data_IF_115674545976
#
_entry.id   IF_115674545976
#
_cell.length_a   1.000
_cell.length_b   1.000
_cell.length_c   1.000
_cell.angle_alpha   90.00
_cell.angle_beta   90.00
_cell.angle_gamma   90.00
#
_symmetry.space_group_name_H-M   'P 1'
#
loop_
_entity.id
_entity.type
_entity.pdbx_description
1 polymer ?
#
# COMPACT_ATOMS: atom_id res chain seq x y z
N UNK A 1 3.09 -17.87 84.58
CA UNK A 1 3.21 -17.25 82.90
C UNK A 1 3.68 -18.55 82.07
N UNK A 2 3.33 -18.96 80.89
CA UNK A 2 3.98 -20.62 80.63
C UNK A 2 5.01 -20.40 79.83
N UNK A 3 6.13 -21.04 80.08
CA UNK A 3 7.43 -21.55 78.94
C UNK A 3 7.10 -22.01 78.16
N UNK A 4 5.92 -22.77 77.82
CA UNK A 4 6.03 -23.66 76.93
C UNK A 4 4.87 -22.95 75.66
N UNK A 5 3.96 -21.68 75.94
CA UNK A 5 2.85 -20.86 74.95
C UNK A 5 4.59 -19.94 74.42
N UNK A 6 5.68 -19.80 75.49
CA UNK A 6 6.63 -18.81 74.51
C UNK A 6 7.26 -19.58 73.61
N UNK A 7 8.01 -20.90 73.37
CA UNK A 7 8.48 -21.38 72.76
C UNK A 7 7.84 -22.04 71.75
N UNK A 8 6.68 -22.41 71.98
CA UNK A 8 5.81 -22.64 71.07
C UNK A 8 6.11 -21.14 69.92
N UNK A 9 5.51 -19.96 70.45
CA UNK A 9 5.27 -18.92 69.52
C UNK A 9 6.43 -18.55 69.01
N UNK A 10 7.85 -18.76 69.54
CA UNK A 10 9.41 -18.70 69.30
C UNK A 10 9.44 -19.60 67.64
N UNK A 11 9.48 -20.68 67.82
CA UNK A 11 9.06 -21.67 66.96
C UNK A 11 8.59 -21.33 65.67
N UNK A 12 7.05 -21.18 65.83
CA UNK A 12 6.17 -20.15 64.70
C UNK A 12 6.54 -19.50 63.99
N UNK A 13 6.79 -18.09 64.85
CA UNK A 13 7.90 -17.25 64.45
C UNK A 13 8.88 -17.29 63.54
N UNK A 14 9.62 -18.21 64.07
CA UNK A 14 10.96 -18.49 63.24
C UNK A 14 10.35 -19.35 61.56
N UNK A 15 9.20 -20.08 61.38
CA UNK A 15 8.93 -20.58 60.30
C UNK A 15 8.21 -19.60 59.56
N UNK A 16 8.06 -18.95 59.84
CA UNK A 16 7.15 -17.85 59.06
C UNK A 16 8.35 -16.48 58.82
N UNK A 17 9.31 -16.43 59.37
CA UNK A 17 10.24 -15.79 59.20
C UNK A 17 11.04 -16.46 57.82
N UNK A 18 11.17 -17.81 57.93
CA UNK A 18 12.23 -18.61 57.28
C UNK A 18 10.85 -18.69 55.79
N UNK A 19 9.83 -18.20 55.47
CA UNK A 19 9.19 -18.41 54.82
C UNK A 19 8.85 -17.44 53.86
N UNK A 20 9.36 -15.77 54.73
CA UNK A 20 8.95 -14.85 54.09
C UNK A 20 10.34 -14.67 53.34
N UNK A 21 11.31 -14.98 53.65
CA UNK A 21 13.28 -15.05 53.39
C UNK A 21 12.98 -15.53 52.06
N UNK A 22 12.66 -16.69 51.71
CA UNK A 22 12.07 -17.62 50.90
C UNK A 22 11.58 -17.16 49.88
N UNK A 23 10.16 -16.34 50.15
CA UNK A 23 9.32 -15.70 48.90
C UNK A 23 10.43 -14.54 48.58
N UNK A 24 10.88 -13.49 49.92
CA UNK A 24 11.85 -12.69 49.13
C UNK A 24 12.80 -12.80 48.09
N UNK A 25 13.19 -13.99 48.52
CA UNK A 25 14.65 -14.52 47.23
C UNK A 25 13.63 -15.22 46.22
N UNK A 26 13.01 -15.58 46.10
CA UNK A 26 12.01 -16.33 44.61
C UNK A 26 11.57 -15.02 44.41
N UNK A 27 10.59 -13.83 44.86
CA UNK A 27 10.48 -12.67 44.32
C UNK A 27 11.87 -11.76 43.42
N UNK A 28 12.51 -11.65 44.17
CA UNK A 28 14.07 -11.08 43.24
C UNK A 28 14.21 -11.70 42.29
N UNK A 29 14.94 -13.37 42.73
CA UNK A 29 14.78 -13.65 41.24
C UNK A 29 13.27 -13.54 40.24
N UNK A 30 12.66 -13.60 39.72
CA UNK A 30 11.67 -13.53 39.33
C UNK A 30 11.54 -11.74 38.81
N UNK A 31 11.80 -11.12 39.42
CA UNK A 31 11.77 -9.70 39.22
C UNK A 31 13.04 -9.64 38.27
N UNK A 32 14.24 -10.28 38.55
CA UNK A 32 15.46 -9.89 37.97
C UNK A 32 15.60 -10.54 36.56
N UNK A 33 14.75 -11.74 36.57
CA UNK A 33 14.13 -12.23 35.53
C UNK A 33 13.28 -11.95 34.45
N UNK A 34 12.28 -11.14 35.03
CA UNK A 34 11.00 -10.30 34.05
C UNK A 34 12.20 -9.39 33.69
N UNK A 35 12.99 -8.47 34.17
CA UNK A 35 13.76 -7.14 33.95
C UNK A 35 14.39 -7.59 32.65
N UNK A 36 14.85 -9.12 32.83
CA UNK A 36 15.70 -9.44 31.21
C UNK A 36 14.76 -9.47 30.09
N UNK A 37 14.20 -10.22 30.40
CA UNK A 37 12.96 -10.32 29.71
C UNK A 37 12.33 -9.23 28.71
N UNK A 38 12.17 -8.03 29.68
CA UNK A 38 11.73 -7.02 29.29
C UNK A 38 12.54 -6.31 28.40
N UNK A 39 14.18 -6.31 28.70
CA UNK A 39 14.94 -5.37 28.21
C UNK A 39 15.27 -6.34 26.61
N UNK A 40 15.60 -7.92 26.70
CA UNK A 40 15.34 -8.58 25.62
C UNK A 40 14.18 -8.20 24.52
N UNK A 41 12.97 -8.24 24.84
CA UNK A 41 12.26 -7.73 24.08
C UNK A 41 11.95 -6.15 23.54
N UNK A 42 12.66 -5.28 24.34
CA UNK A 42 12.34 -3.94 23.90
C UNK A 42 13.68 -4.02 23.23
N UNK A 43 14.77 -4.71 23.14
CA UNK A 43 15.76 -4.45 21.74
C UNK A 43 15.42 -5.26 20.97
N UNK A 44 14.64 -6.44 20.56
CA UNK A 44 14.33 -7.22 19.85
C UNK A 44 12.69 -6.02 19.04
N UNK A 45 12.05 -5.42 19.71
CA UNK A 45 11.31 -4.47 18.86
C UNK A 45 11.89 -3.68 18.57
N UNK A 46 13.22 -2.64 19.27
CA UNK A 46 13.64 -1.85 18.65
C UNK A 46 14.41 -2.28 16.88
N UNK A 47 15.08 -3.19 17.07
CA UNK A 47 15.99 -4.14 15.99
C UNK A 47 14.38 -3.97 14.94
N UNK A 48 13.28 -4.62 14.99
CA UNK A 48 12.43 -4.47 14.01
C UNK A 48 11.88 -3.07 13.47
N UNK A 49 11.83 -2.40 14.17
CA UNK A 49 11.28 -1.11 14.03
C UNK A 49 12.25 -0.29 13.15
N UNK A 50 13.56 -0.36 13.66
CA UNK A 50 14.67 0.35 12.90
C UNK A 50 14.68 -0.83 11.41
N UNK A 51 14.77 -1.71 11.24
CA UNK A 51 14.34 -2.49 9.66
C UNK A 51 13.25 -2.19 9.36
N UNK A 52 11.89 -2.09 9.86
CA UNK A 52 10.51 -1.74 9.12
C UNK A 52 11.01 -0.02 8.57
N UNK A 53 11.17 0.70 9.07
CA UNK A 53 11.82 1.98 8.82
C UNK A 53 12.48 2.28 8.03
N UNK A 54 13.58 1.82 8.20
CA UNK A 54 15.02 1.52 6.72
C UNK A 54 14.25 1.38 5.29
N UNK A 55 13.36 -0.11 5.95
CA UNK A 55 12.62 -0.63 4.45
C UNK A 55 11.66 0.62 3.65
N UNK A 56 10.74 1.00 4.33
CA UNK A 56 9.67 2.21 3.74
C UNK A 56 10.80 3.25 3.62
N UNK A 57 11.76 4.02 3.94
CA UNK A 57 12.77 4.80 3.85
C UNK A 57 13.62 4.11 2.31
N UNK A 58 14.15 3.09 2.16
CA UNK A 58 14.42 2.24 0.86
C UNK A 58 13.93 2.30 0.10
N UNK A 59 12.91 2.22 -0.26
CA UNK A 59 11.40 2.29 -1.04
C UNK A 59 11.54 3.44 -1.79
N UNK A 60 11.07 4.62 -0.89
CA UNK A 60 11.21 5.90 -1.24
C UNK A 60 9.70 6.37 -1.53
N UNK A 61 8.68 5.14 -1.16
CA UNK A 61 7.53 5.57 -0.84
C UNK A 61 6.38 5.62 -0.70
N UNK A 62 5.39 6.49 -0.80
CA UNK A 62 4.28 6.90 0.29
C UNK A 62 3.70 6.00 1.03
N UNK A 63 3.30 5.85 2.35
CA UNK A 63 2.99 4.85 3.18
C UNK A 63 1.68 5.53 4.30
N UNK A 64 1.13 5.15 4.25
CA UNK A 64 -0.46 5.39 5.55
C UNK A 64 -0.79 4.17 6.76
N UNK A 65 -1.32 4.47 7.60
CA UNK A 65 -1.59 3.92 8.89
C UNK A 65 -2.52 4.55 8.91
N UNK A 66 -4.06 4.10 8.81
CA UNK A 66 -5.06 4.75 9.01
C UNK A 66 -6.04 4.01 10.21
N UNK A 67 -6.15 4.38 11.35
CA UNK A 67 -6.27 3.62 12.61
C UNK A 67 -7.98 4.41 12.86
N UNK A 68 -8.89 2.78 12.81
CA UNK A 68 -10.17 3.19 13.18
C UNK A 68 -10.46 2.52 14.10
N UNK A 69 -11.81 2.94 14.79
CA UNK A 69 -12.81 3.91 14.27
C UNK A 69 -12.62 5.03 14.43
N UNK A 70 -11.10 5.56 15.40
CA UNK A 70 -10.96 7.19 15.30
C UNK A 70 -10.50 7.90 14.33
N UNK A 71 -10.65 7.51 13.08
CA UNK A 71 -10.63 7.84 11.91
C UNK A 71 -9.49 9.06 11.79
N UNK A 72 -7.79 8.25 12.27
CA UNK A 72 -6.78 9.17 12.29
C UNK A 72 -5.45 8.28 11.24
N UNK A 73 -5.05 8.69 10.23
CA UNK A 73 -4.29 8.54 8.91
C UNK A 73 -2.49 9.17 9.63
N UNK A 74 -1.98 7.94 9.68
CA UNK A 74 -0.39 8.95 9.94
C UNK A 74 0.37 8.54 8.28
N UNK A 75 0.08 9.53 7.60
CA UNK A 75 1.31 9.23 6.95
C UNK A 75 2.79 9.30 7.18
N UNK A 76 3.70 8.38 6.48
CA UNK A 76 4.82 8.73 6.03
C UNK A 76 5.52 7.97 5.01
N UNK A 77 7.04 7.83 5.13
CA UNK A 77 7.51 7.58 3.68
C UNK A 77 7.96 9.05 3.03
N UNK A 78 8.11 9.45 1.95
CA UNK A 78 8.52 10.57 1.05
C UNK A 78 6.74 11.02 0.45
N UNK A 79 5.81 11.35 1.12
CA UNK A 79 4.97 12.18 0.82
C UNK A 79 5.13 13.85 0.56
N UNK A 80 5.96 14.24 1.67
CA UNK A 80 6.19 15.74 1.36
C UNK A 80 7.31 16.29 0.35
N UNK A 81 7.93 14.87 -0.28
CA UNK A 81 8.85 15.18 -1.82
C UNK A 81 7.59 15.11 -2.57
N UNK A 82 7.17 13.88 -3.07
CA UNK A 82 6.29 13.14 -4.29
C UNK A 82 4.79 13.84 -4.18
N UNK A 83 4.11 14.32 -3.37
CA UNK A 83 3.07 15.42 -3.07
C UNK A 83 2.87 16.86 -3.14
N UNK A 84 4.18 17.41 -2.18
CA UNK A 84 4.68 18.42 -1.81
C UNK A 84 3.67 19.17 -0.52
N UNK A 85 2.90 18.46 0.19
CA UNK A 85 2.38 18.82 1.17
C UNK A 85 3.70 18.29 2.36
N UNK A 86 3.08 19.39 3.19
CA UNK A 86 3.75 19.47 4.23
C UNK A 86 3.14 18.63 5.38
N UNK A 87 3.19 18.31 6.62
CA UNK A 87 2.60 17.92 7.57
C UNK A 87 1.29 18.24 8.02
N UNK A 88 0.98 19.72 8.16
CA UNK A 88 -0.06 20.20 8.31
C UNK A 88 -0.89 20.42 7.71
N UNK A 89 -0.72 20.20 6.21
CA UNK A 89 -1.55 20.85 4.94
C UNK A 89 -1.79 19.01 4.46
N UNK A 90 -1.27 18.16 4.83
CA UNK A 90 -1.51 16.78 4.34
C UNK A 90 -3.11 16.15 5.16
N UNK A 91 -3.24 16.74 6.21
CA UNK A 91 -4.22 16.06 7.36
C UNK A 91 -3.71 14.66 7.79
N UNK A 92 -4.82 14.10 8.81
CA UNK A 92 -5.00 13.17 9.42
C UNK A 92 -5.86 12.27 9.65
N UNK A 93 -6.54 12.38 8.89
CA UNK A 93 -7.94 12.31 8.85
C UNK A 93 -8.63 11.44 7.48
N UNK A 94 -9.73 10.37 7.29
CA UNK A 94 -9.89 9.66 6.27
C UNK A 94 -10.04 10.69 5.12
N UNK A 95 -10.06 12.09 5.30
CA UNK A 95 -10.69 13.04 4.02
C UNK A 95 -9.13 13.72 3.97
N UNK A 96 -7.73 13.36 4.61
CA UNK A 96 -6.50 13.60 4.28
C UNK A 96 -5.98 13.18 2.73
N UNK A 97 -6.94 11.62 2.39
CA UNK A 97 -6.93 10.70 1.19
C UNK A 97 -7.94 11.37 0.51
N UNK A 98 -9.51 11.31 0.30
CA UNK A 98 -10.67 11.54 0.13
C UNK A 98 -10.43 12.80 -1.19
N UNK A 99 -10.20 13.10 -0.09
CA UNK A 99 -10.58 15.21 -0.86
C UNK A 99 -9.35 15.26 -1.95
N UNK A 100 -8.04 14.52 -1.81
CA UNK A 100 -7.28 14.58 -2.74
C UNK A 100 -7.08 13.44 -3.53
N UNK A 101 -8.52 12.54 -3.90
CA UNK A 101 -8.36 11.91 -4.80
C UNK A 101 -9.14 12.39 -5.85
N UNK A 102 -8.78 12.59 -7.48
CA UNK A 102 -9.35 13.31 -8.15
C UNK A 102 -11.33 12.67 -8.55
N UNK A 103 -11.84 13.96 -8.86
CA UNK A 103 -14.13 13.60 -8.62
C UNK A 103 -13.91 12.40 -9.51
N UNK A 104 -13.33 11.98 -10.80
CA UNK A 104 -13.90 11.02 -11.68
C UNK A 104 -13.84 9.92 -10.87
N UNK A 105 -12.42 10.00 -10.21
CA UNK A 105 -11.92 8.61 -9.94
C UNK A 105 -12.60 7.99 -8.70
N UNK A 106 -12.97 9.25 -7.48
CA UNK A 106 -13.06 8.87 -6.18
C UNK A 106 -14.53 8.11 -6.31
N UNK A 107 -15.50 7.35 -7.04
CA UNK A 107 -16.16 6.94 -6.69
C UNK A 107 -15.96 5.64 -7.44
N UNK A 108 -15.70 5.04 -8.11
CA UNK A 108 -14.73 3.70 -8.46
C UNK A 108 -13.42 3.63 -7.47
N UNK A 109 -13.19 4.05 -6.77
CA UNK A 109 -12.14 4.27 -5.56
C UNK A 109 -12.94 3.61 -4.35
N UNK A 110 -13.76 4.40 -3.92
CA UNK A 110 -14.90 4.01 -2.73
C UNK A 110 -15.45 2.72 -2.80
N UNK A 111 -15.74 2.39 -4.00
CA UNK A 111 -16.76 0.91 -4.39
C UNK A 111 -15.65 -0.26 -4.05
N UNK A 112 -14.63 -0.32 -4.68
CA UNK A 112 -13.00 -1.19 -4.38
C UNK A 112 -12.96 -1.18 -3.01
N UNK A 113 -12.83 0.06 -2.26
CA UNK A 113 -12.57 -0.15 -0.62
C UNK A 113 -13.57 -0.66 0.22
N UNK A 114 -14.55 -0.49 0.28
CA UNK A 114 -15.55 -0.97 0.21
C UNK A 114 -15.59 -2.22 0.35
N UNK A 115 -15.88 -3.03 -1.17
CA UNK A 115 -15.71 -3.78 -1.17
C UNK A 115 -14.55 -5.31 -0.49
N UNK A 116 -13.35 -4.25 -0.41
CA UNK A 116 -12.31 -5.07 0.43
C UNK A 116 -12.70 -5.04 1.67
N UNK A 117 -12.92 -4.31 2.34
CA UNK A 117 -13.94 -4.03 3.87
C UNK A 117 -14.57 -5.33 4.45
N UNK A 118 -15.50 -5.61 3.28
CA UNK A 118 -16.60 -6.51 3.34
C UNK A 118 -15.78 -7.90 3.23
N UNK A 119 -14.98 -8.38 2.69
CA UNK A 119 -14.22 -9.48 2.13
C UNK A 119 -13.08 -9.66 1.83
N UNK A 120 -12.34 -9.40 1.06
CA UNK A 120 -11.20 -9.51 0.46
C UNK A 120 -10.55 -9.09 1.13
N UNK A 121 -10.12 -7.74 1.94
CA UNK A 121 -9.02 -7.46 3.36
C UNK A 121 -7.85 -7.19 2.44
N UNK A 122 -8.14 -6.42 0.94
CA UNK A 122 -7.22 -6.06 0.67
C UNK A 122 -7.66 -5.34 -0.61
N UNK A 123 -7.31 -4.27 -0.86
CA UNK A 123 -7.74 -3.36 -2.12
C UNK A 123 -6.17 -3.02 -2.85
N UNK A 124 -6.49 -2.63 -4.64
CA UNK A 124 -5.53 -2.70 -5.07
C UNK A 124 -6.10 -2.29 -6.20
N UNK A 125 -5.63 -0.25 -6.09
CA UNK A 125 -6.50 0.65 -6.92
C UNK A 125 -5.35 1.98 -7.51
N UNK A 126 -5.45 1.98 -9.37
CA UNK A 126 -4.84 2.86 -9.51
C UNK A 126 -5.74 4.60 -10.10
N UNK A 127 -5.57 5.49 -9.20
CA UNK A 127 -6.09 6.36 -9.62
C UNK A 127 -4.97 7.89 -9.50
N UNK A 128 -5.79 9.15 -10.07
CA UNK A 128 -5.09 10.44 -9.83
C UNK A 128 -5.49 10.80 -8.49
N UNK A 129 -3.98 11.40 -7.84
CA UNK A 129 -3.83 11.64 -6.63
C UNK A 129 -3.75 13.25 -6.95
N UNK A 130 -3.85 14.34 -6.33
CA UNK A 130 -3.70 16.15 -6.01
C UNK A 130 -2.69 16.27 -5.23
N UNK A 131 -1.60 16.79 -5.93
CA UNK A 131 -0.69 17.15 -5.37
C UNK A 131 -1.12 18.55 -4.68
N UNK A 132 -0.10 18.88 -3.86
CA UNK A 132 -0.24 20.80 -3.06
C UNK A 132 -0.16 21.82 -4.40
N UNK A 133 0.45 21.71 -5.65
CA UNK A 133 0.62 22.42 -6.60
C UNK A 133 -1.00 23.27 -7.51
N UNK A 134 -1.70 21.43 -7.08
CA UNK A 134 -3.04 21.36 -7.70
C UNK A 134 -2.79 20.33 -8.92
N UNK A 135 -1.73 19.89 -8.89
CA UNK A 135 -1.45 19.34 -10.27
C UNK A 135 -2.23 18.00 -9.64
N UNK A 136 -1.92 16.66 -10.67
CA UNK A 136 -2.12 15.45 -10.08
C UNK A 136 -1.32 14.60 -10.89
N UNK A 137 -1.20 13.09 -9.88
CA UNK A 137 -0.12 12.16 -10.66
C UNK A 137 -0.85 11.12 -10.73
N UNK A 138 -0.79 10.15 -11.32
CA UNK A 138 -1.34 8.90 -11.10
C UNK A 138 -0.40 7.74 -10.26
N UNK A 139 -1.13 7.78 -9.38
CA UNK A 139 -1.09 6.48 -8.29
C UNK A 139 -1.59 5.20 -8.25
N UNK A 140 -0.46 3.75 -7.44
CA UNK A 140 -0.55 2.63 -7.18
C UNK A 140 -1.13 2.58 -5.79
N UNK A 141 -2.42 1.90 -5.55
CA UNK A 141 -2.42 2.58 -3.75
C UNK A 141 -2.64 1.24 -3.59
N UNK A 142 -2.01 0.40 -2.74
CA UNK A 142 -2.12 -0.69 -2.47
C UNK A 142 -2.62 -1.08 -0.53
N UNK A 143 -3.42 -1.55 -0.01
CA UNK A 143 -3.32 -1.60 1.14
C UNK A 143 -4.00 -3.02 1.54
N UNK A 144 -3.73 -3.52 3.10
CA UNK A 144 -4.32 -4.46 4.22
C UNK A 144 -4.87 -3.60 5.04
N UNK A 145 -6.14 -4.50 4.94
CA UNK A 145 -7.32 -4.06 6.41
C UNK A 145 -7.47 -5.09 7.42
N UNK A 146 -7.06 -4.73 8.43
CA UNK A 146 -7.37 -5.64 9.62
C UNK A 146 -8.61 -5.70 10.19
N UNK A 147 -9.46 -6.66 9.88
CA UNK A 147 -10.97 -6.64 10.31
C UNK A 147 -11.21 -7.63 11.53
N UNK A 148 -11.51 -6.89 12.68
CA UNK A 148 -11.98 -7.61 13.79
C UNK A 148 -13.13 -8.87 13.75
N UNK A 149 -13.17 -9.87 15.04
CA UNK A 149 -14.00 -11.02 14.92
C UNK A 149 -16.23 -10.07 14.60
N UNK A 150 -15.83 -8.85 14.92
CA UNK A 150 -17.31 -8.39 14.50
C UNK A 150 -17.68 -8.09 13.34
N UNK A 151 -16.53 -8.14 12.24
CA UNK A 151 -16.71 -7.84 10.64
C UNK A 151 -16.69 -6.10 10.34
N UNK A 152 -15.68 -5.41 11.40
CA UNK A 152 -15.48 -4.70 11.46
C UNK A 152 -13.82 -4.11 11.46
N UNK A 153 -13.96 -2.69 10.23
CA UNK A 153 -12.05 -2.23 10.13
C UNK A 153 -11.84 -1.43 11.13
N UNK A 154 -10.27 -2.67 11.66
CA UNK A 154 -10.13 -1.66 12.94
C UNK A 154 -8.77 -0.71 12.50
N UNK A 155 -7.73 -1.10 11.43
CA UNK A 155 -6.59 -0.20 10.47
C UNK A 155 -6.95 -1.23 9.28
N UNK A 156 -6.36 0.08 8.62
CA UNK A 156 -5.67 0.09 7.44
C UNK A 156 -4.17 0.30 7.16
N UNK A 157 -2.95 -0.53 6.47
CA UNK A 157 -2.22 -0.32 6.12
C UNK A 157 -1.48 -0.21 4.91
N UNK A 158 -0.93 0.71 4.35
CA UNK A 158 -1.31 0.47 2.74
C UNK A 158 0.67 1.94 2.23
N UNK A 159 0.57 1.24 1.44
CA UNK A 159 1.35 2.02 0.32
C UNK A 159 1.14 3.03 -1.11
N UNK A 160 1.59 3.87 -1.50
CA UNK A 160 1.12 4.75 -2.39
C UNK A 160 2.46 5.00 -3.40
N UNK A 161 2.31 4.76 -4.49
CA UNK A 161 3.49 4.06 -5.89
C UNK A 161 3.08 5.25 -6.74
N UNK A 162 4.05 6.35 -6.89
CA UNK A 162 3.84 7.20 -7.94
C UNK A 162 4.14 6.43 -9.09
N UNK A 163 3.00 6.71 -9.75
CA UNK A 163 3.07 5.80 -11.64
C UNK A 163 3.03 6.25 -12.49
N UNK A 164 3.49 7.47 -12.36
CA UNK A 164 3.07 8.65 -13.81
C UNK A 164 4.01 8.53 -14.87
N UNK A 165 4.93 8.28 -14.43
CA UNK A 165 5.69 7.98 -15.74
C UNK A 165 5.42 6.59 -16.31
N UNK A 166 5.01 5.26 -15.99
CA UNK A 166 4.50 4.46 -16.55
C UNK A 166 3.19 4.71 -17.05
N UNK A 167 2.23 5.59 -16.66
CA UNK A 167 0.92 5.76 -17.54
C UNK A 167 1.37 6.50 -18.78
N UNK A 168 2.31 7.77 -18.74
CA UNK A 168 2.80 8.68 -19.58
C UNK A 168 3.57 7.42 -20.68
N UNK A 169 4.48 6.44 -20.49
CA UNK A 169 5.11 5.55 -21.31
C UNK A 169 3.55 4.61 -21.89
N UNK A 170 2.89 4.26 -21.67
CA UNK A 170 1.93 3.60 -21.73
C UNK A 170 0.68 4.43 -23.13
N UNK A 171 0.48 5.65 -22.69
CA UNK A 171 -0.24 6.43 -23.11
C UNK A 171 0.74 6.65 -24.74
N UNK A 172 2.19 7.26 -24.62
CA UNK A 172 3.11 7.49 -25.90
C UNK A 172 2.55 5.93 -26.86
N UNK A 173 2.93 4.30 -26.14
CA UNK A 173 2.98 3.59 -26.58
C UNK A 173 1.98 3.22 -27.49
N UNK A 174 0.45 3.70 -26.51
CA UNK A 174 -0.76 3.30 -27.53
C UNK A 174 -0.96 4.51 -28.31
N UNK A 175 -0.44 5.85 -28.38
CA UNK A 175 -0.41 6.80 -29.40
C UNK A 175 0.40 6.28 -30.89
N UNK A 176 1.55 5.47 -30.44
CA UNK A 176 2.19 5.18 -31.89
C UNK A 176 1.86 3.83 -32.32
N UNK A 177 0.96 2.85 -31.66
CA UNK A 177 0.03 1.68 -32.40
C UNK A 177 -0.87 2.39 -32.98
N UNK A 178 -2.02 3.23 -32.62
CA UNK A 178 -2.85 4.17 -33.38
C UNK A 178 -2.33 4.79 -35.08
N UNK A 179 -1.31 5.56 -34.52
CA UNK A 179 -0.35 5.83 -35.64
C UNK A 179 0.14 4.94 -36.51
N UNK A 180 0.60 3.84 -36.23
CA UNK A 180 1.35 2.77 -36.91
C UNK A 180 0.00 2.39 -37.96
N UNK A 181 -1.25 1.62 -37.26
CA UNK A 181 -2.43 1.52 -37.81
C UNK A 181 -3.13 2.01 -38.75
N UNK A 182 -3.01 3.59 -38.36
CA UNK A 182 -3.31 4.67 -39.68
C UNK A 182 -2.62 4.31 -40.55
N UNK A 183 -1.31 4.54 -40.52
CA UNK A 183 -0.06 3.94 -41.70
C UNK A 183 -0.52 2.93 -42.34
N UNK A 184 -0.79 2.13 -41.90
CA UNK A 184 -0.99 0.63 -42.37
C UNK A 184 -1.96 0.25 -43.65
N UNK A 185 -3.38 0.60 -42.57
CA UNK A 185 -4.23 0.84 -43.76
C UNK A 185 -4.40 1.94 -45.04
N UNK A 186 -3.79 3.15 -44.90
CA UNK A 186 -3.49 3.92 -45.93
C UNK A 186 -2.41 3.27 -46.58
N UNK A 187 -1.38 2.40 -46.71
CA UNK A 187 -0.35 1.89 -47.09
C UNK A 187 -0.95 0.55 -48.20
N UNK A 188 -1.78 -0.57 -47.30
CA UNK A 188 -2.35 -1.29 -47.61
C UNK A 188 -3.45 -1.07 -48.93
N UNK A 189 -4.13 -0.03 -48.20
CA UNK A 189 -5.49 0.38 -49.20
C UNK A 189 -4.53 1.29 -50.84
N UNK A 190 -3.53 1.60 -50.71
CA UNK A 190 -3.12 1.81 -52.14
C UNK A 190 -2.45 0.73 -52.69
N UNK A 191 -1.74 -0.18 -51.94
CA UNK A 191 -1.51 -1.45 -52.80
C UNK A 191 -2.47 -2.34 -53.67
N UNK A 192 -3.64 -2.32 -52.64
CA UNK A 192 -4.98 -2.59 -53.27
C UNK A 192 -5.62 -2.08 -54.24
N UNK A 193 -5.78 -1.16 -54.34
CA UNK A 193 -6.29 -0.06 -55.40
C UNK A 193 -4.93 -0.71 -56.85
N UNK A 194 -3.79 -0.13 -56.24
CA UNK A 194 -2.38 -0.67 -57.82
C UNK A 194 -3.44 -1.82 -57.92
N UNK A 195 -3.69 -3.17 -57.23
CA UNK A 195 -3.58 -4.47 -57.75
C UNK A 195 -5.23 -3.92 -58.67
N UNK A 196 -6.02 -3.48 -58.45
CA UNK A 196 -7.31 -3.32 -58.92
C UNK A 196 -6.78 -2.84 -59.94
N UNK A 197 -6.31 -1.58 -60.28
CA UNK A 197 -6.10 -0.75 -61.92
C UNK A 197 -4.81 -1.22 -62.85
N UNK A 198 -4.06 -2.22 -62.27
CA UNK A 198 -3.66 -2.97 -62.99
C UNK A 198 -4.19 -4.12 -63.36
N UNK A 199 -5.34 -4.89 -63.01
CA UNK A 199 -6.69 -5.91 -63.68
C UNK A 199 -7.24 -4.89 -64.34
N UNK A 200 -7.64 -3.57 -64.12
CA UNK A 200 -8.53 -3.05 -65.20
C UNK A 200 -7.68 -2.47 -66.20
N UNK A 201 -6.55 -1.89 -66.13
CA UNK A 201 -5.83 -1.75 -67.66
C UNK A 201 -5.51 -2.85 -68.18
N UNK A 202 -5.22 -4.13 -67.87
CA UNK A 202 -5.46 -5.54 -68.95
C UNK A 202 -6.45 -5.56 -69.52
N UNK A 203 -7.54 -5.66 -68.59
CA UNK A 203 -8.88 -5.94 -69.52
C UNK A 203 -9.43 -5.31 -70.29
N UNK A 204 -8.44 -3.74 -70.66
CA UNK A 204 -8.45 -2.75 -71.38
C UNK A 204 -7.62 -2.88 -72.66
N UNK A 205 -6.50 -2.99 -72.05
CA UNK A 205 -5.85 -3.68 -73.57
C UNK A 205 -6.27 -4.79 -74.13
N UNK A 206 -6.61 -5.76 -73.13
CA UNK A 206 -7.30 -6.99 -74.20
C UNK A 206 -8.40 -6.82 -74.96
N UNK A 207 -9.63 -5.54 -74.83
CA UNK A 207 -10.07 -4.93 -75.46
C UNK A 207 -10.00 -4.24 -76.47
N UNK A 208 -8.74 -3.92 -76.65
CA UNK A 208 -8.11 -3.02 -77.78
C UNK A 208 -7.09 -3.79 -78.46
N UNK A 209 -7.40 -5.29 -78.39
CA UNK A 209 -6.64 -6.34 -79.51
C UNK A 209 -4.62 -5.89 -78.53
N UNK A 210 -4.28 -6.10 -77.66
CA UNK A 210 -3.37 -5.39 -77.20
C UNK A 210 -3.05 -6.50 -76.20
N UNK A 211 -1.85 -7.04 -75.98
CA UNK A 211 -1.33 -8.11 -75.05
C UNK A 211 -1.53 -7.11 -73.57
N UNK A 212 -2.02 -8.11 -71.98
CA UNK A 212 -1.91 -7.81 -70.80
C UNK A 212 0.09 -7.23 -70.68
N UNK A 213 -0.20 -6.39 -70.06
CA UNK A 213 0.90 -5.54 -69.77
C UNK A 213 1.31 -5.90 -68.52
N UNK A 214 0.69 -6.26 -67.17
CA UNK A 214 0.51 -6.00 -66.01
C UNK A 214 0.21 -7.48 -65.51
#
# INVERSE_FOLDING_TARGET
MNKMDSDWQSQELSKIVKMLIKRDLELTVLQESLEKQVAERTKELAALLFRNESLVEALGEIVYDHILPKDEVIWGGEYERVLGYDKEQMGNDGRSWTDKVHPQDLAAVLKEFDAAAKGRRLYDLEYRFKCRDGSYLWVHDRGVMNINDKGEVERVIGVILNITERKQAEEKLREKVVELEEFHNLAVGRELRMIELEKEINILLKELGREPKY
#
